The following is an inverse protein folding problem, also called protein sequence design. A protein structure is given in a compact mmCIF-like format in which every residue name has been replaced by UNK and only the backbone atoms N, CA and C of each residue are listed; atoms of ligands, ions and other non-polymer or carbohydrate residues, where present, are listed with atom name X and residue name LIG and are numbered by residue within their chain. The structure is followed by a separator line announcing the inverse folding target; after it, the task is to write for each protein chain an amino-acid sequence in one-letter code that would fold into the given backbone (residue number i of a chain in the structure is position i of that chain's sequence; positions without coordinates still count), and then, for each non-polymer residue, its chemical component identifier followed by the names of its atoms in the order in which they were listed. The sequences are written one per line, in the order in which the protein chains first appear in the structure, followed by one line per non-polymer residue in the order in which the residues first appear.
data_IF_674174756897
#
_entry.id   IF_674174756897
#
_cell.length_a   1.000
_cell.length_b   1.000
_cell.length_c   1.000
_cell.angle_alpha   90.00
_cell.angle_beta   90.00
_cell.angle_gamma   90.00
#
_symmetry.space_group_name_H-M   'P 1'
#
loop_
_entity.id
_entity.type
_entity.pdbx_description
1 polymer ?
#
# COMPACT_ATOMS: atom_id res chain seq x y z
N UNK A 1 -11.33 -1.11 11.70
CA UNK A 1 -12.12 -0.18 10.75
C UNK A 1 -11.28 -1.28 9.82
N UNK A 2 -10.95 -2.28 9.31
CA UNK A 2 -10.90 -3.28 7.99
C UNK A 2 -11.71 -3.03 6.76
N UNK A 3 -11.98 -2.24 5.66
CA UNK A 3 -12.42 -2.43 4.67
C UNK A 3 -11.51 -2.17 3.45
N UNK A 4 -11.89 -2.70 2.16
CA UNK A 4 -10.82 -2.96 1.27
C UNK A 4 -11.47 -0.90 0.64
N UNK A 5 -9.90 -0.25 0.27
CA UNK A 5 -10.08 1.07 0.27
C UNK A 5 -10.89 1.63 -1.06
N UNK A 6 -11.66 2.38 -0.96
CA UNK A 6 -12.86 3.02 -1.53
C UNK A 6 -12.27 4.11 -2.64
N UNK A 7 -13.06 4.29 -3.96
CA UNK A 7 -12.21 5.18 -5.15
C UNK A 7 -11.76 6.80 -4.41
N UNK A 8 -12.20 7.02 -3.16
CA UNK A 8 -11.25 8.36 -2.43
C UNK A 8 -10.32 7.79 -2.00
N UNK A 9 -9.51 7.09 -1.21
CA UNK A 9 -8.48 6.48 -0.76
C UNK A 9 -7.33 5.96 -2.16
N UNK A 10 -7.63 5.84 -2.68
CA UNK A 10 -7.22 5.43 -4.17
C UNK A 10 -6.67 6.90 -4.95
N UNK A 11 -7.50 7.77 -5.18
CA UNK A 11 -7.37 8.94 -5.58
C UNK A 11 -6.29 9.88 -4.80
N UNK A 12 -7.00 10.02 -3.29
CA UNK A 12 -5.84 10.50 -2.53
C UNK A 12 -4.43 10.18 -2.38
N UNK A 13 -3.99 8.58 -2.56
CA UNK A 13 -2.60 8.26 -2.63
C UNK A 13 -2.34 8.18 -3.86
N UNK A 14 -3.00 8.28 -5.32
CA UNK A 14 -2.79 8.23 -6.43
C UNK A 14 -1.69 10.20 -6.86
N UNK A 15 -2.02 10.74 -5.69
CA UNK A 15 -0.94 11.72 -5.88
C UNK A 15 0.49 11.35 -5.99
N UNK A 16 1.24 11.83 -7.11
CA UNK A 16 2.74 11.21 -6.86
C UNK A 16 3.25 11.71 -6.38
N UNK A 17 4.07 11.61 -5.40
CA UNK A 17 5.70 12.41 -4.86
C UNK A 17 6.42 12.75 -5.89
N UNK A 18 7.09 14.24 -5.97
CA UNK A 18 7.83 14.54 -6.57
C UNK A 18 9.26 13.42 -7.44
N UNK A 19 9.60 12.48 -6.80
CA UNK A 19 10.20 11.37 -6.90
C UNK A 19 9.73 10.53 -7.83
N UNK A 20 8.13 10.24 -7.92
CA UNK A 20 8.00 9.42 -8.43
C UNK A 20 6.92 10.05 -9.82
N UNK A 21 7.32 11.45 -9.59
CA UNK A 21 6.76 12.30 -11.23
C UNK A 21 8.19 12.59 -11.54
N UNK A 22 9.12 12.17 -11.27
CA UNK A 22 10.23 12.29 -11.84
C UNK A 22 10.80 11.11 -12.14
N UNK A 23 10.13 10.15 -12.10
CA UNK A 23 10.37 8.45 -12.68
C UNK A 23 9.53 7.92 -13.65
N UNK A 24 8.14 9.04 -13.60
CA UNK A 24 7.18 8.96 -14.40
C UNK A 24 6.23 7.40 -13.43
N UNK A 25 5.32 7.23 -13.84
CA UNK A 25 4.29 6.17 -13.45
C UNK A 25 3.22 6.11 -14.32
N UNK A 26 2.90 4.87 -15.15
CA UNK A 26 2.27 4.74 -15.97
C UNK A 26 0.59 4.51 -15.81
N UNK A 27 0.18 4.66 -14.32
CA UNK A 27 -0.72 3.98 -13.72
C UNK A 27 -0.95 4.78 -12.39
N UNK A 28 -1.19 5.44 -11.70
CA UNK A 28 -0.81 6.16 -10.65
C UNK A 28 -2.10 5.55 -10.09
N UNK A 29 -3.09 5.39 -10.52
CA UNK A 29 -4.37 4.60 -9.98
C UNK A 29 -4.51 3.37 -9.41
N UNK A 30 -4.16 2.44 -10.19
CA UNK A 30 -3.80 1.25 -10.38
C UNK A 30 -2.96 1.31 -9.20
N UNK A 31 -1.39 1.39 -9.04
CA UNK A 31 -0.73 1.44 -8.30
C UNK A 31 -0.92 1.77 -6.83
N UNK A 32 -1.94 2.89 -6.55
CA UNK A 32 -2.49 3.16 -5.06
C UNK A 32 -3.21 2.46 -4.59
N UNK A 33 -4.34 1.41 -5.55
CA UNK A 33 -5.23 0.99 -5.68
C UNK A 33 -4.34 -1.17 -4.72
N UNK A 34 -3.14 -1.24 -5.65
CA UNK A 34 -1.74 -2.77 -5.18
C UNK A 34 -1.91 -2.42 -3.50
N UNK A 35 -1.07 -0.94 -3.82
CA UNK A 35 -0.04 -0.85 -2.18
C UNK A 35 -1.36 -0.20 -0.86
N UNK A 36 -2.40 -0.11 -1.13
CA UNK A 36 -3.73 0.19 -0.01
C UNK A 36 -4.16 -1.68 0.21
N UNK A 37 -4.08 -2.17 -0.85
CA UNK A 37 -5.07 -3.49 -0.81
C UNK A 37 -3.40 -4.34 -0.08
N UNK A 38 -2.44 -4.40 -0.15
CA UNK A 38 -1.12 -4.55 0.73
C UNK A 38 -1.11 -4.43 1.58
N UNK A 39 -1.49 -2.98 1.98
CA UNK A 39 -0.98 -2.92 3.25
C UNK A 39 -2.64 -2.73 3.90
N UNK A 40 -3.80 -2.75 3.85
CA UNK A 40 -4.94 -3.63 4.27
C UNK A 40 -4.89 -4.86 4.95
N UNK A 41 -4.11 -5.81 3.90
CA UNK A 41 -3.98 -7.51 4.15
C UNK A 41 -2.82 -7.44 5.22
N UNK A 42 -1.64 -6.70 5.31
CA UNK A 42 -0.18 -6.20 6.32
C UNK A 42 -1.28 -5.70 7.75
N UNK A 43 -2.49 -5.29 7.82
CA UNK A 43 -3.36 -4.44 8.83
C UNK A 43 -4.21 -5.22 9.48
N UNK A 44 -4.47 -6.48 8.43
CA UNK A 44 -5.57 -7.49 9.14
C UNK A 44 -4.50 -8.54 9.66
N UNK A 45 -3.42 -9.23 9.06
CA UNK A 45 -3.23 -10.18 9.30
C UNK A 45 -1.22 -9.48 9.44
N UNK A 46 -1.31 -9.16 10.85
CA UNK A 46 0.24 -8.64 11.49
C UNK A 46 0.71 -9.47 11.77
N UNK A 47 0.89 -10.59 12.45
CA UNK A 47 1.09 -11.87 12.52
C UNK A 47 2.20 -12.63 11.19
N UNK A 48 1.26 -12.58 9.99
CA UNK A 48 1.98 -13.20 9.29
C UNK A 48 3.07 -12.40 8.37
N UNK A 49 3.13 -10.65 8.31
CA UNK A 49 4.35 -10.06 8.23
C UNK A 49 5.37 -10.46 9.40
N UNK A 50 4.89 -10.44 10.72
CA UNK A 50 5.94 -10.60 11.29
C UNK A 50 7.01 -11.94 11.32
N UNK A 51 6.54 -12.77 11.65
CA UNK A 51 6.91 -14.59 11.03
C UNK A 51 7.75 -14.54 9.84
N UNK A 52 7.22 -13.99 9.09
CA UNK A 52 8.28 -13.30 7.69
C UNK A 52 9.99 -12.56 7.88
N UNK A 53 9.47 -11.75 8.68
CA UNK A 53 9.92 -10.60 8.79
C UNK A 53 11.55 -11.26 9.63
N UNK A 54 12.96 -11.15 9.19
CA UNK A 54 14.31 -11.27 9.67
C UNK A 54 14.80 -10.35 10.65
N UNK A 55 13.68 -9.46 10.22
CA UNK A 55 14.26 -8.22 12.15
C UNK A 55 13.61 -8.37 13.19
N UNK A 56 12.62 -9.83 13.55
CA UNK A 56 11.71 -9.59 14.73
C UNK A 56 12.05 -10.91 15.06
N UNK A 57 13.58 -11.38 15.80
CA UNK A 57 13.49 -12.81 16.27
C UNK A 57 12.59 -13.42 17.58
N UNK A 58 12.05 -14.66 17.58
CA UNK A 58 11.37 -15.09 18.26
C UNK A 58 11.99 -14.67 19.99
#
# INVERSE_FOLDING_TARGET
MSGQPDESDISQRAELLPEEQAVGSDDPEAQAAAILDESSERTEYPEETRRESTQTPD
#
